data_IF_160258990667
#
_entry.id   IF_160258990667
#
_cell.length_a   1.000
_cell.length_b   1.000
_cell.length_c   1.000
_cell.angle_alpha   90.00
_cell.angle_beta   90.00
_cell.angle_gamma   90.00
#
_symmetry.space_group_name_H-M   'P 1'
#
loop_
_entity.id
_entity.type
_entity.pdbx_description
1 polymer ?
#
# COMPACT_ATOMS: atom_id res chain seq x y z
N UNK A 1 -0.27 -35.11 6.52
CA UNK A 1 0.84 -35.58 7.26
C UNK A 1 1.56 -35.44 6.32
N UNK A 2 3.23 -35.05 6.62
CA UNK A 2 4.54 -35.20 5.27
C UNK A 2 5.30 -36.32 5.83
N UNK A 3 4.77 -37.00 6.93
CA UNK A 3 6.04 -38.43 7.24
C UNK A 3 5.21 -39.28 6.29
N UNK A 4 3.88 -39.58 6.85
CA UNK A 4 3.16 -40.89 5.98
C UNK A 4 2.11 -40.40 4.58
N UNK A 5 2.19 -38.96 4.20
CA UNK A 5 1.47 -38.85 3.52
C UNK A 5 0.19 -39.14 3.48
N UNK A 6 -0.24 -38.95 4.22
CA UNK A 6 -1.71 -39.22 4.67
C UNK A 6 -2.58 -37.92 4.15
N UNK A 7 -3.45 -37.49 3.62
CA UNK A 7 -4.35 -36.55 3.26
C UNK A 7 -5.94 -36.82 3.64
N UNK A 8 -6.30 -35.90 3.81
CA UNK A 8 -8.16 -35.27 3.93
C UNK A 8 -7.88 -34.25 2.83
N UNK A 9 -9.40 -34.64 2.08
CA UNK A 9 -9.87 -33.54 1.55
C UNK A 9 -10.58 -32.50 2.87
N UNK A 10 -9.95 -31.63 2.89
CA UNK A 10 -11.07 -30.71 3.54
C UNK A 10 -11.76 -29.97 3.37
N UNK A 11 -11.85 -29.01 1.77
CA UNK A 11 -12.90 -28.27 0.95
C UNK A 11 -12.92 -28.75 -0.67
N UNK A 12 -14.09 -28.15 -0.97
CA UNK A 12 -14.14 -28.26 -2.07
C UNK A 12 -14.59 -26.82 -3.08
N UNK A 13 -14.53 -26.74 -4.40
CA UNK A 13 -14.97 -25.25 -4.82
C UNK A 13 -14.31 -24.27 -5.22
N UNK A 14 -12.92 -24.45 -5.10
CA UNK A 14 -12.38 -23.30 -5.06
C UNK A 14 -11.81 -23.09 -6.33
N UNK A 15 -11.14 -21.92 -6.78
CA UNK A 15 -10.52 -21.92 -8.49
C UNK A 15 -8.95 -21.79 -8.46
N UNK A 16 -8.65 -21.38 -7.15
CA UNK A 16 -7.00 -20.72 -7.31
C UNK A 16 -6.59 -20.39 -6.53
N UNK A 17 -6.59 -21.19 -5.20
CA UNK A 17 -6.01 -20.57 -3.79
C UNK A 17 -4.73 -20.55 -4.08
N UNK A 18 -3.99 -19.40 -3.41
CA UNK A 18 -2.68 -19.04 -3.11
C UNK A 18 -2.19 -18.50 -2.10
N UNK A 19 -2.76 -18.32 -0.85
CA UNK A 19 -2.17 -17.99 0.27
C UNK A 19 -3.41 -18.95 1.09
N UNK A 20 -2.65 -19.64 2.39
CA UNK A 20 -3.84 -19.90 3.43
C UNK A 20 -2.68 -19.75 5.13
N UNK A 21 -3.67 -19.81 5.43
CA UNK A 21 -2.94 -19.68 6.95
C UNK A 21 -3.86 -20.06 7.95
N UNK A 22 -3.62 -20.43 9.34
CA UNK A 22 -4.49 -20.87 10.27
C UNK A 22 -3.89 -20.04 10.93
N UNK A 23 -4.92 -19.45 12.10
CA UNK A 23 -5.21 -17.92 12.94
C UNK A 23 -5.09 -18.82 14.57
N UNK A 24 -5.14 -17.92 15.59
CA UNK A 24 -4.82 -17.95 16.99
C UNK A 24 -6.49 -19.30 17.12
N UNK A 25 -7.38 -18.69 16.74
CA UNK A 25 -8.24 -19.25 16.98
C UNK A 25 -8.70 -20.81 16.44
N UNK A 26 -7.53 -21.48 15.66
CA UNK A 26 -7.64 -22.73 14.80
C UNK A 26 -8.63 -22.90 13.48
N UNK A 27 -8.82 -21.30 13.20
CA UNK A 27 -9.42 -21.25 12.00
C UNK A 27 -8.93 -21.05 10.70
N UNK A 28 -9.20 -21.57 9.55
CA UNK A 28 -8.30 -21.69 8.41
C UNK A 28 -8.65 -20.59 7.90
N UNK A 29 -8.02 -19.58 6.90
CA UNK A 29 -8.43 -18.85 6.43
C UNK A 29 -7.66 -19.05 4.85
N UNK A 30 -8.08 -18.76 3.98
CA UNK A 30 -7.89 -19.11 2.19
C UNK A 30 -7.83 -17.84 1.12
N UNK A 31 -7.09 -17.93 0.57
CA UNK A 31 -7.41 -16.45 -0.33
C UNK A 31 -7.02 -17.14 -1.81
N UNK A 32 -8.01 -16.55 -2.70
CA UNK A 32 -8.01 -17.60 -3.92
C UNK A 32 -7.98 -16.25 -5.31
N UNK A 33 -7.51 -16.56 -6.44
CA UNK A 33 -7.99 -15.73 -7.44
C UNK A 33 -9.36 -16.07 -8.11
N UNK A 34 -10.38 -15.04 -8.64
CA UNK A 34 -11.06 -14.85 -9.37
C UNK A 34 -11.06 -15.46 -11.20
N UNK A 35 -11.85 -14.68 -11.94
CA UNK A 35 -11.72 -14.98 -13.27
C UNK A 35 -11.19 -13.09 -13.25
N UNK A 36 -12.70 -12.29 -13.87
CA UNK A 36 -11.79 -10.74 -14.30
C UNK A 36 -12.74 -10.38 -13.34
N UNK A 37 -12.45 -10.07 -11.87
CA UNK A 37 -12.81 -9.95 -10.99
C UNK A 37 -12.99 -11.35 -9.81
N UNK A 38 -13.16 -10.83 -8.72
CA UNK A 38 -14.10 -11.87 -7.44
C UNK A 38 -13.09 -12.50 -7.22
N UNK A 39 -11.68 -12.22 -6.68
CA UNK A 39 -10.52 -12.38 -6.14
C UNK A 39 -11.08 -12.55 -4.56
N UNK A 40 -10.88 -13.93 -3.26
CA UNK A 40 -11.37 -14.15 -2.59
C UNK A 40 -11.10 -14.40 -1.45
N UNK A 41 -11.23 -13.64 0.06
CA UNK A 41 -10.81 -14.13 1.51
C UNK A 41 -11.91 -15.21 1.65
N UNK A 42 -11.64 -16.54 2.39
CA UNK A 42 -12.49 -18.05 2.66
C UNK A 42 -11.69 -18.11 4.30
N UNK A 43 -13.16 -18.47 4.58
CA UNK A 43 -12.92 -18.73 6.08
C UNK A 43 -13.40 -20.71 5.05
N UNK A 44 -12.28 -21.20 5.44
CA UNK A 44 -12.37 -22.73 5.19
C UNK A 44 -13.05 -23.37 6.17
N UNK A 45 -13.96 -24.04 6.16
CA UNK A 45 -14.46 -25.32 6.90
C UNK A 45 -14.72 -26.85 6.37
N UNK A 46 -14.53 -27.88 7.39
CA UNK A 46 -14.36 -28.84 6.73
C UNK A 46 -15.16 -29.27 6.06
N UNK A 47 -15.12 -30.10 4.69
CA UNK A 47 -16.60 -30.30 3.96
C UNK A 47 -17.12 -29.43 3.27
N UNK A 48 -16.70 -28.14 3.19
CA UNK A 48 -17.01 -26.76 2.67
C UNK A 48 -17.08 -26.92 1.10
N UNK A 49 -18.03 -26.19 0.36
CA UNK A 49 -18.20 -26.23 -1.16
C UNK A 49 -18.17 -24.63 -0.95
N UNK A 50 -17.28 -23.87 -1.58
CA UNK A 50 -16.99 -22.67 -2.06
C UNK A 50 -17.52 -22.28 -3.61
N UNK A 51 -18.04 -23.61 -4.23
CA UNK A 51 -19.36 -23.30 -5.24
C UNK A 51 -18.77 -23.39 -6.77
N UNK A 52 -17.11 -22.39 -7.22
CA UNK A 52 -16.30 -22.82 -8.22
C UNK A 52 -16.31 -24.27 -9.07
N UNK A 53 -16.96 -23.87 -10.18
CA UNK A 53 -17.14 -23.00 -11.37
C UNK A 53 -18.38 -22.62 -11.71
N UNK A 54 -19.18 -23.00 -10.02
CA UNK A 54 -21.03 -22.73 -10.76
C UNK A 54 -21.18 -21.45 -9.83
N UNK A 55 -20.68 -20.74 -9.19
CA UNK A 55 -20.47 -19.89 -8.32
C UNK A 55 -19.25 -18.86 -8.70
N UNK A 56 -19.27 -17.80 -8.92
CA UNK A 56 -18.36 -16.78 -9.04
C UNK A 56 -18.78 -15.38 -8.78
N UNK A 57 -17.87 -14.22 -8.26
CA UNK A 57 -18.10 -13.08 -8.09
C UNK A 57 -17.62 -12.08 -9.76
N UNK A 58 -16.50 -12.99 -10.39
CA UNK A 58 -16.46 -12.44 -11.38
C UNK A 58 -16.57 -12.70 -12.78
N UNK A 59 -16.46 -12.09 -13.88
CA UNK A 59 -16.93 -12.28 -15.22
C UNK A 59 -16.13 -13.39 -15.97
N UNK A 60 -15.95 -13.41 -17.32
CA UNK A 60 -14.89 -13.79 -18.38
C UNK A 60 -14.55 -12.79 -18.39
N UNK A 61 -13.00 -13.01 -19.10
CA UNK A 61 -12.07 -11.81 -19.50
C UNK A 61 -12.25 -10.63 -20.43
N UNK A 62 -13.47 -11.36 -21.33
CA UNK A 62 -14.28 -10.46 -22.15
C UNK A 62 -15.79 -9.84 -21.88
N UNK A 63 -15.90 -9.76 -20.23
CA UNK A 63 -17.11 -9.09 -19.50
C UNK A 63 -17.87 -9.85 -19.67
N UNK A 64 -18.16 -10.74 -20.45
CA UNK A 64 -19.31 -11.59 -20.13
C UNK A 64 -19.70 -12.48 -18.99
N UNK A 65 -20.31 -12.97 -18.86
CA UNK A 65 -20.88 -13.69 -18.06
C UNK A 65 -20.68 -15.25 -17.71
N UNK A 66 -20.21 -15.81 -16.76
CA UNK A 66 -19.32 -16.64 -16.64
C UNK A 66 -20.58 -18.21 -16.79
N UNK A 67 -19.58 -18.96 -18.11
CA UNK A 67 -20.98 -19.61 -18.47
C UNK A 67 -21.71 -20.61 -17.40
N UNK A 68 -21.24 -21.53 -16.52
CA UNK A 68 -21.36 -22.18 -15.46
C UNK A 68 -22.10 -21.46 -14.56
N UNK A 69 -22.13 -20.36 -13.84
CA UNK A 69 -22.75 -19.70 -12.71
C UNK A 69 -23.92 -19.70 -12.79
N UNK A 70 -24.74 -20.55 -11.95
CA UNK A 70 -26.05 -20.65 -12.23
C UNK A 70 -27.20 -19.08 -12.01
N UNK A 71 -26.03 -18.23 -11.08
CA UNK A 71 -26.53 -17.02 -11.20
C UNK A 71 -25.36 -15.83 -10.98
N UNK A 72 -25.04 -14.93 -11.63
CA UNK A 72 -23.62 -14.32 -11.31
C UNK A 72 -23.69 -13.10 -10.23
N UNK A 73 -22.80 -13.44 -9.90
CA UNK A 73 -22.20 -12.64 -8.63
C UNK A 73 -23.36 -13.23 -7.22
N UNK A 74 -23.08 -14.13 -7.27
CA UNK A 74 -24.05 -14.92 -5.94
C UNK A 74 -23.53 -16.30 -5.83
N UNK A 75 -23.78 -16.40 -4.14
CA UNK A 75 -22.80 -17.85 -3.53
C UNK A 75 -24.86 -18.60 -2.77
N UNK A 76 -25.68 -18.34 -3.51
CA UNK A 76 -26.80 -18.59 -2.52
C UNK A 76 -26.66 -20.09 -1.90
N UNK A 77 -25.91 -20.98 -3.25
CA UNK A 77 -26.23 -22.35 -3.16
C UNK A 77 -25.13 -22.93 -2.03
N UNK A 78 -23.91 -22.12 -1.91
CA UNK A 78 -22.60 -22.20 -1.84
C UNK A 78 -21.81 -21.82 -0.52
N UNK A 79 -20.75 -22.29 0.18
CA UNK A 79 -20.53 -21.24 1.21
C UNK A 79 -19.38 -20.09 0.46
N UNK A 80 -20.15 -19.10 0.57
CA UNK A 80 -19.85 -17.82 0.07
C UNK A 80 -18.53 -17.23 0.45
N UNK A 81 -17.86 -16.57 -0.26
CA UNK A 81 -16.66 -15.99 0.57
C UNK A 81 -16.69 -14.63 1.52
N UNK A 82 -16.17 -14.83 2.63
CA UNK A 82 -16.10 -13.88 3.40
C UNK A 82 -15.38 -12.49 3.12
N UNK A 83 -15.20 -12.10 2.42
CA UNK A 83 -14.71 -11.13 1.60
C UNK A 83 -14.42 -11.22 0.13
N UNK A 84 -14.23 -10.30 -1.27
CA UNK A 84 -14.58 -10.44 -1.69
C UNK A 84 -13.63 -9.10 -2.97
N UNK A 85 -12.65 -9.24 -3.60
CA UNK A 85 -12.25 -8.07 -4.38
C UNK A 85 -13.02 -7.99 -6.04
N UNK A 86 -13.84 -7.30 -6.16
CA UNK A 86 -14.44 -6.76 -7.45
C UNK A 86 -14.36 -5.15 -7.95
N UNK A 87 -13.17 -4.91 -8.47
CA UNK A 87 -12.49 -6.01 -9.65
C UNK A 87 -11.50 -6.70 -8.65
N UNK A 88 -10.03 -7.71 -9.57
CA UNK A 88 -9.58 -8.20 -8.62
C UNK A 88 -8.34 -7.72 -8.18
N UNK A 89 -7.87 -8.04 -7.39
CA UNK A 89 -6.44 -7.19 -7.05
C UNK A 89 -5.47 -8.07 -7.06
N UNK A 90 -5.48 -9.38 -7.52
CA UNK A 90 -4.43 -9.83 -7.96
C UNK A 90 -3.78 -11.37 -6.10
N UNK A 91 -4.51 -11.46 -5.94
CA UNK A 91 -4.45 -11.81 -4.89
C UNK A 91 -3.07 -13.38 -4.09
N UNK A 92 -2.36 -12.78 -3.40
CA UNK A 92 -0.85 -13.71 -3.47
C UNK A 92 -1.07 -14.71 -2.40
N UNK A 93 -0.65 -13.82 -1.14
CA UNK A 93 -0.61 -14.65 0.06
C UNK A 93 -1.63 -13.94 1.52
N UNK A 94 -2.32 -14.89 2.54
CA UNK A 94 -2.83 -13.65 3.80
C UNK A 94 -1.80 -14.84 4.69
N UNK A 95 -1.89 -13.87 5.96
CA UNK A 95 -1.22 -14.23 7.24
C UNK A 95 -2.19 -13.75 8.38
N UNK A 96 -2.16 -13.95 9.49
CA UNK A 96 -2.52 -13.27 10.66
C UNK A 96 -1.56 -12.35 11.28
N UNK A 97 -1.40 -10.95 11.87
CA UNK A 97 -0.10 -10.36 12.48
C UNK A 97 -0.51 -10.47 13.83
N UNK A 98 0.48 -10.65 14.40
CA UNK A 98 0.95 -11.22 16.06
C UNK A 98 2.15 -9.98 16.35
N UNK A 99 1.88 -8.96 17.48
CA UNK A 99 2.86 -8.55 18.28
C UNK A 99 4.00 -7.65 17.16
N UNK A 100 3.15 -7.10 16.08
CA UNK A 100 3.43 -6.33 15.03
C UNK A 100 3.83 -4.59 15.75
N UNK A 101 2.26 -4.20 15.80
CA UNK A 101 2.14 -3.38 16.33
C UNK A 101 0.77 -3.17 17.35
N UNK A 102 0.20 -2.75 18.70
CA UNK A 102 -0.60 -3.28 19.37
C UNK A 102 -2.12 -2.57 18.72
N UNK A 103 -2.39 -1.96 17.67
CA UNK A 103 -3.05 -1.55 16.78
C UNK A 103 -3.40 -2.37 15.78
N UNK A 104 -2.66 -3.38 15.23
CA UNK A 104 -2.72 -4.15 14.26
C UNK A 104 -2.63 -5.53 14.84
N UNK A 105 -2.29 -6.26 15.94
CA UNK A 105 -2.71 -7.47 16.58
C UNK A 105 -3.94 -8.11 16.53
N UNK A 106 -3.33 -8.97 15.41
CA UNK A 106 -4.63 -10.10 15.09
C UNK A 106 -5.71 -10.05 14.35
N UNK A 107 -5.01 -9.06 13.41
CA UNK A 107 -5.59 -8.26 12.15
C UNK A 107 -5.30 -9.58 11.12
N UNK A 108 -5.52 -9.66 9.71
CA UNK A 108 -5.26 -10.91 8.99
C UNK A 108 -4.57 -9.20 7.48
N UNK A 109 -3.36 -9.84 7.14
CA UNK A 109 -2.60 -9.18 6.03
C UNK A 109 -3.04 -10.05 4.82
N UNK A 110 -3.23 -8.92 3.67
CA UNK A 110 -3.17 -10.07 1.90
C UNK A 110 -2.68 -9.04 1.54
N UNK A 111 -1.87 -10.23 0.92
CA UNK A 111 -0.88 -9.32 -0.58
C UNK A 111 -1.90 -9.73 -1.39
N UNK A 112 -1.05 -8.64 -2.80
CA UNK A 112 -1.47 -8.52 -3.91
C UNK A 112 -0.46 -8.35 -5.20
N UNK A 113 -0.41 -9.14 -5.97
CA UNK A 113 0.39 -8.97 -7.62
C UNK A 113 0.23 -7.53 -8.43
N UNK A 114 -1.55 -7.60 -8.50
CA UNK A 114 -1.85 -6.75 -9.03
C UNK A 114 -1.91 -5.40 -8.52
N UNK A 115 -2.91 -5.39 -7.52
CA UNK A 115 -2.73 -3.61 -7.27
C UNK A 115 -1.44 -3.59 -6.03
N UNK A 116 -0.36 -4.18 -6.00
CA UNK A 116 0.86 -3.88 -5.19
C UNK A 116 1.31 -3.29 -4.47
N UNK A 117 0.36 -4.04 -3.42
CA UNK A 117 -0.58 -3.52 -1.89
C UNK A 117 -0.62 -4.52 -0.94
N UNK A 118 -0.01 -4.48 0.01
CA UNK A 118 -0.73 -5.27 1.53
C UNK A 118 -2.06 -4.43 1.50
N UNK A 119 -3.32 -5.39 1.72
CA UNK A 119 -4.34 -5.18 1.96
C UNK A 119 -4.54 -5.49 3.96
N UNK A 120 -4.53 -4.64 4.82
CA UNK A 120 -4.56 -5.04 6.14
C UNK A 120 -6.68 -5.13 6.51
N UNK A 121 -6.85 -6.29 6.88
CA UNK A 121 -8.36 -6.50 7.25
C UNK A 121 -8.43 -6.95 8.69
N UNK A 122 -9.23 -5.80 9.73
CA UNK A 122 -9.60 -6.16 10.53
C UNK A 122 -11.22 -7.19 11.02
N UNK A 123 -10.85 -8.01 11.66
CA UNK A 123 -12.27 -8.94 11.98
C UNK A 123 -13.09 -9.01 12.92
N UNK A 124 -14.27 -8.77 13.33
CA UNK A 124 -14.84 -8.83 14.50
C UNK A 124 -16.48 -9.32 14.43
N UNK A 125 -16.72 -9.96 15.03
CA UNK A 125 -18.27 -10.26 14.91
C UNK A 125 -18.52 -11.07 13.63
N UNK A 126 -17.84 -11.98 13.31
CA UNK A 126 -17.85 -12.67 11.35
C UNK A 126 -18.14 -11.59 11.00
N UNK A 127 -17.59 -10.67 10.59
CA UNK A 127 -17.21 -9.45 9.77
C UNK A 127 -15.93 -8.62 9.60
N UNK A 128 -15.80 -8.25 8.17
CA UNK A 128 -14.85 -7.40 7.94
C UNK A 128 -15.40 -5.79 8.45
N UNK A 129 -14.56 -5.58 9.37
CA UNK A 129 -14.61 -3.71 10.07
C UNK A 129 -14.01 -2.89 8.76
N UNK A 130 -12.78 -3.10 8.40
CA UNK A 130 -12.13 -2.32 7.63
C UNK A 130 -11.52 -2.59 6.89
N UNK A 131 -11.09 -2.93 5.03
CA UNK A 131 -10.29 -3.41 4.74
C UNK A 131 -9.31 -1.78 4.39
N UNK A 132 -7.81 -1.81 4.56
CA UNK A 132 -6.87 -0.62 4.52
C UNK A 132 -5.84 -1.18 3.18
N UNK A 133 -5.80 -0.89 2.64
CA UNK A 133 -4.99 -0.93 1.66
C UNK A 133 -3.48 0.05 1.64
N UNK A 134 -2.52 -0.60 1.98
CA UNK A 134 -0.74 -0.13 2.36
C UNK A 134 0.19 -0.19 1.31
N UNK A 135 0.01 0.78 0.09
CA UNK A 135 1.30 0.25 -0.61
C UNK A 135 2.77 0.36 -0.73
N UNK A 136 2.71 -0.77 -1.24
CA UNK A 136 4.29 -1.20 -1.65
C UNK A 136 5.05 -1.11 -3.03
N UNK A 137 4.17 -0.75 -3.96
CA UNK A 137 4.92 -0.30 -5.12
C UNK A 137 5.54 -1.56 -5.57
N UNK A 138 5.44 -2.73 -5.53
CA UNK A 138 5.75 -4.06 -6.24
C UNK A 138 4.43 -4.98 -5.94
N UNK A 139 5.13 -5.89 -6.99
CA UNK A 139 3.95 -7.17 -7.00
C UNK A 139 4.55 -8.18 -6.11
N UNK A 140 3.77 -8.15 -4.86
CA UNK A 140 4.17 -8.75 -3.59
C UNK A 140 3.63 -10.79 -3.79
N UNK A 141 4.92 -11.09 -3.89
CA UNK A 141 4.30 -12.92 -4.20
C UNK A 141 3.93 -13.45 -2.39
N UNK A 142 4.73 -12.92 -1.88
CA UNK A 142 4.69 -13.67 -0.30
C UNK A 142 4.74 -12.89 0.63
N UNK A 143 4.26 -12.91 2.19
CA UNK A 143 4.29 -12.02 3.48
C UNK A 143 4.68 -13.27 4.42
N UNK A 144 5.62 -12.88 5.01
CA UNK A 144 5.84 -13.68 6.42
C UNK A 144 6.38 -12.63 7.65
N UNK A 145 5.36 -13.47 8.61
CA UNK A 145 5.94 -12.00 9.90
C UNK A 145 6.98 -13.42 10.56
N UNK A 146 8.52 -12.76 10.59
CA UNK A 146 9.06 -13.07 11.22
C UNK A 146 9.54 -13.19 12.67
N UNK A 147 10.19 -14.30 13.42
CA UNK A 147 10.29 -14.15 15.14
C UNK A 147 10.93 -12.77 15.59
N UNK A 148 11.76 -11.43 15.07
CA UNK A 148 11.59 -10.19 15.52
C UNK A 148 10.54 -9.73 15.70
N UNK A 149 9.22 -10.27 14.85
CA UNK A 149 8.18 -9.42 15.16
C UNK A 149 8.02 -8.71 13.35
N UNK A 150 9.12 -8.13 12.83
CA UNK A 150 8.90 -7.70 11.95
C UNK A 150 8.48 -8.42 10.27
N UNK A 151 7.90 -7.81 9.59
CA UNK A 151 7.03 -8.42 8.66
C UNK A 151 7.92 -8.68 6.69
N UNK A 152 8.94 -9.89 6.76
CA UNK A 152 9.22 -9.40 5.40
C UNK A 152 8.00 -9.73 3.75
N UNK A 153 8.74 -9.40 3.27
CA UNK A 153 7.77 -9.33 2.03
C UNK A 153 8.71 -9.78 0.65
N UNK A 154 8.17 -10.83 0.01
CA UNK A 154 9.02 -11.42 -1.07
C UNK A 154 8.09 -10.81 -2.33
N UNK A 155 8.61 -9.76 -3.09
CA UNK A 155 8.15 -9.26 -3.82
C UNK A 155 8.63 -9.86 -5.43
N UNK A 156 8.29 -9.05 -6.65
CA UNK A 156 8.71 -9.68 -7.61
C UNK A 156 10.62 -8.93 -7.91
N UNK A 157 11.03 -9.93 -9.02
CA UNK A 157 12.18 -9.51 -9.27
C UNK A 157 13.82 -9.75 -7.72
N UNK A 158 13.00 -10.86 -7.35
CA UNK A 158 13.90 -11.60 -6.08
C UNK A 158 14.76 -10.44 -5.30
N UNK A 159 13.73 -9.38 -4.72
CA UNK A 159 13.97 -8.71 -3.68
C UNK A 159 12.84 -8.50 -2.09
N UNK A 160 13.32 -9.37 -1.17
CA UNK A 160 12.92 -8.96 -0.07
C UNK A 160 13.12 -6.92 0.48
N UNK A 161 11.49 -7.06 0.65
CA UNK A 161 11.37 -5.38 1.66
C UNK A 161 10.91 -5.72 2.87
N UNK A 162 11.54 -5.19 3.99
CA UNK A 162 11.41 -5.61 5.64
C UNK A 162 10.50 -4.33 5.96
N UNK A 163 9.33 -4.75 6.97
CA UNK A 163 8.74 -3.73 6.89
C UNK A 163 8.73 -3.89 8.59
N UNK A 164 8.58 -2.59 9.14
CA UNK A 164 8.92 -2.87 10.59
C UNK A 164 7.80 -1.45 11.13
N UNK A 165 7.05 -1.68 12.34
CA UNK A 165 6.42 -0.53 13.10
C UNK A 165 7.55 1.03 12.91
N UNK A 166 6.40 1.78 12.48
CA UNK A 166 7.34 2.93 12.83
C UNK A 166 6.94 3.78 14.52
N UNK A 167 8.39 3.39 15.09
CA UNK A 167 8.43 3.98 16.36
C UNK A 167 7.90 5.81 16.34
N UNK A 168 7.82 5.80 15.12
CA UNK A 168 7.64 7.63 14.82
C UNK A 168 6.41 7.91 14.62
N UNK A 169 5.70 8.58 15.36
CA UNK A 169 4.17 8.56 15.03
C UNK A 169 3.52 8.96 14.10
N UNK A 170 4.39 10.47 13.54
CA UNK A 170 3.67 10.89 12.37
C UNK A 170 4.82 11.29 11.02
N UNK A 171 4.69 11.57 10.12
CA UNK A 171 5.84 12.15 9.02
C UNK A 171 7.01 12.98 9.43
N UNK A 172 5.93 14.08 10.28
CA UNK A 172 6.77 15.23 10.65
C UNK A 172 7.65 14.80 12.06
N UNK A 173 7.36 14.01 12.61
CA UNK A 173 7.85 13.19 13.87
C UNK A 173 9.66 12.70 13.25
N UNK A 174 9.31 11.93 12.08
CA UNK A 174 10.29 10.95 11.45
C UNK A 174 10.99 12.27 10.72
N UNK A 175 10.64 13.01 9.95
CA UNK A 175 11.52 14.38 9.47
C UNK A 175 12.35 15.21 10.76
N UNK A 176 11.51 15.52 12.09
CA UNK A 176 12.18 15.49 12.85
C UNK A 176 13.75 15.31 13.07
N UNK A 177 13.42 13.60 13.60
CA UNK A 177 14.59 13.04 13.58
C UNK A 177 15.68 13.14 12.58
N UNK A 178 15.35 13.38 11.11
CA UNK A 178 15.82 13.45 10.13
C UNK A 178 17.10 14.33 10.54
N UNK A 179 16.41 15.14 11.05
CA UNK A 179 16.80 17.30 10.60
C UNK A 179 17.92 16.85 12.08
N UNK A 180 17.47 15.98 13.16
CA UNK A 180 18.43 15.99 14.41
C UNK A 180 19.56 15.07 14.17
N UNK A 181 19.74 13.64 13.45
CA UNK A 181 20.82 13.32 12.72
C UNK A 181 21.60 13.48 11.39
N UNK A 182 21.04 14.62 11.12
CA UNK A 182 22.28 15.53 10.38
C UNK A 182 23.27 16.11 11.05
N UNK A 183 24.45 15.64 10.10
CA UNK A 183 25.94 16.18 10.57
C UNK A 183 25.84 17.38 9.97
N UNK A 184 25.32 18.49 10.63
CA UNK A 184 25.10 19.79 10.20
C UNK A 184 25.27 20.59 11.91
N UNK A 185 25.35 21.83 11.58
CA UNK A 185 25.46 22.78 12.51
C UNK A 185 24.13 22.97 13.32
N UNK A 186 23.66 23.03 14.60
CA UNK A 186 22.81 23.59 15.13
C UNK A 186 22.00 24.28 14.34
N UNK A 187 22.59 25.26 14.36
CA UNK A 187 22.13 26.33 13.26
C UNK A 187 21.14 26.43 12.27
N UNK A 188 21.94 25.00 11.44
CA UNK A 188 21.28 24.66 10.40
C UNK A 188 20.08 23.75 10.47
N UNK A 189 20.41 23.32 11.72
CA UNK A 189 19.75 22.93 11.79
C UNK A 189 17.69 23.26 12.24
N UNK A 190 17.91 23.96 12.57
CA UNK A 190 17.16 25.34 13.00
C UNK A 190 16.80 25.47 11.84
N UNK A 191 17.24 26.44 10.90
CA UNK A 191 17.04 27.05 9.70
C UNK A 191 16.66 25.68 8.70
N UNK A 192 16.68 24.56 8.67
CA UNK A 192 15.90 23.45 8.21
C UNK A 192 14.66 22.82 8.69
N UNK A 193 14.38 23.05 9.84
CA UNK A 193 13.06 23.56 10.79
C UNK A 193 12.47 24.78 10.81
N UNK A 194 12.81 25.56 10.23
CA UNK A 194 12.05 26.74 9.90
C UNK A 194 11.50 26.99 8.21
N UNK A 195 12.23 26.14 7.44
CA UNK A 195 12.15 26.29 6.37
C UNK A 195 11.03 25.52 5.73
N UNK A 196 10.83 24.02 6.52
CA UNK A 196 10.23 22.97 6.60
C UNK A 196 8.88 23.43 6.86
N UNK A 197 8.85 24.18 8.16
CA UNK A 197 7.29 25.10 8.57
C UNK A 197 6.78 25.97 7.17
N UNK A 198 7.56 26.18 6.59
CA UNK A 198 6.91 27.08 5.96
C UNK A 198 6.21 26.42 4.43
N UNK A 199 6.76 25.68 4.54
CA UNK A 199 6.61 24.66 3.64
C UNK A 199 5.20 24.06 4.02
N UNK A 200 4.78 23.06 5.09
CA UNK A 200 3.78 23.06 5.46
C UNK A 200 2.72 23.89 5.90
N UNK A 201 2.47 25.00 5.53
CA UNK A 201 1.53 26.08 6.11
C UNK A 201 0.67 25.57 4.42
N UNK A 202 1.00 24.61 3.80
CA UNK A 202 0.24 23.98 2.17
C UNK A 202 0.61 22.95 2.18
N UNK A 203 1.28 22.25 2.40
CA UNK A 203 1.57 20.99 2.22
C UNK A 203 1.50 20.36 3.18
N UNK A 204 0.98 18.86 3.06
CA UNK A 204 1.00 17.93 4.41
C UNK A 204 2.24 17.06 3.87
N UNK A 205 3.09 16.07 5.29
CA UNK A 205 3.86 15.36 4.46
C UNK A 205 3.25 13.79 4.30
N UNK A 206 2.01 13.55 4.81
CA UNK A 206 1.58 12.37 4.62
C UNK A 206 1.05 12.28 3.40
N UNK A 207 1.69 10.82 2.49
CA UNK A 207 0.95 10.68 0.85
C UNK A 207 -0.45 10.48 1.00
N UNK A 208 -0.82 11.25 -0.04
CA UNK A 208 -2.79 11.44 -0.14
C UNK A 208 -3.65 12.84 0.66
N UNK A 209 -3.23 12.61 1.84
CA UNK A 209 -3.28 14.32 2.19
C UNK A 209 -3.16 15.32 1.47
N UNK A 210 -3.37 15.65 0.77
CA UNK A 210 -3.45 17.07 -0.37
C UNK A 210 -3.93 18.16 0.25
N UNK A 211 -3.64 19.13 0.78
CA UNK A 211 -3.87 19.94 1.56
C UNK A 211 -4.41 21.71 0.37
N UNK A 212 -3.49 22.59 0.60
CA UNK A 212 -3.61 23.99 -0.40
C UNK A 212 -2.86 23.69 -1.70
N UNK A 213 -1.82 22.23 -1.11
CA UNK A 213 -0.64 22.33 -1.63
C UNK A 213 -1.59 20.77 -2.09
N UNK A 214 -0.56 19.86 -3.13
CA UNK A 214 0.02 18.41 -3.32
C UNK A 214 0.87 18.05 -2.04
N UNK A 215 0.19 17.26 -1.41
CA UNK A 215 1.28 16.00 0.00
C UNK A 215 2.81 16.90 -1.19
N UNK A 216 3.58 16.08 -0.05
CA UNK A 216 5.28 15.85 -0.13
C UNK A 216 5.40 14.33 0.54
N UNK A 217 4.70 13.56 0.89
CA UNK A 217 4.79 12.56 0.97
C UNK A 217 4.88 11.49 -0.71
N UNK A 218 5.80 10.97 -0.32
CA UNK A 218 6.48 9.92 -1.75
C UNK A 218 6.62 10.79 -3.09
N UNK A 219 7.17 12.18 -2.03
CA UNK A 219 7.19 13.40 -3.90
C UNK A 219 8.52 12.92 -4.46
N UNK A 220 9.54 12.37 -3.78
CA UNK A 220 10.84 11.83 -4.55
C UNK A 220 10.91 10.62 -5.71
N UNK A 221 11.07 11.09 -6.67
CA UNK A 221 10.56 9.83 -7.95
C UNK A 221 9.22 10.00 -8.41
N UNK A 222 8.28 10.52 -8.27
CA UNK A 222 6.85 11.06 -8.58
C UNK A 222 6.71 11.57 -9.36
N UNK A 223 5.70 11.38 -10.22
CA UNK A 223 5.45 12.14 -11.18
C UNK A 223 4.66 13.05 -11.30
N UNK A 224 5.57 13.99 -11.91
CA UNK A 224 4.72 15.60 -11.99
C UNK A 224 3.19 15.86 -11.84
N UNK A 225 2.57 16.64 -11.15
CA UNK A 225 1.24 16.43 -11.28
C UNK A 225 0.36 15.61 -10.92
N UNK A 226 0.76 14.61 -10.54
CA UNK A 226 -0.10 12.88 -10.23
C UNK A 226 -0.24 12.72 -9.29
N UNK A 227 -0.62 13.23 -8.50
CA UNK A 227 -1.69 13.10 -6.88
C UNK A 227 -3.16 13.72 -7.36
N UNK A 228 -3.93 12.96 -6.42
CA UNK A 228 -5.66 13.51 -6.67
C UNK A 228 -5.55 15.09 -6.41
N UNK A 229 -4.84 15.73 -6.38
CA UNK A 229 -4.95 17.12 -5.77
C UNK A 229 -5.58 18.03 -7.13
N UNK A 230 -6.74 18.34 -6.54
CA UNK A 230 -7.41 19.16 -8.09
C UNK A 230 -7.24 20.39 -8.65
N UNK A 231 -6.14 21.03 -8.26
CA UNK A 231 -6.07 22.52 -8.25
C UNK A 231 -4.58 22.46 -8.96
N UNK A 232 -3.94 21.60 -9.44
CA UNK A 232 -3.11 21.35 -10.32
C UNK A 232 -3.19 22.65 -11.09
N UNK A 233 -2.18 23.43 -11.38
CA UNK A 233 -2.12 24.48 -12.81
C UNK A 233 -1.86 23.89 -13.74
N UNK A 234 -2.28 24.49 -14.87
CA UNK A 234 -2.61 23.66 -16.12
C UNK A 234 -0.65 24.00 -16.59
N UNK A 235 0.16 24.66 -16.06
CA UNK A 235 1.55 24.38 -16.38
C UNK A 235 2.18 23.37 -15.84
N UNK A 236 1.99 22.63 -14.52
CA UNK A 236 2.44 21.56 -14.05
C UNK A 236 2.11 20.51 -14.66
N UNK A 237 0.38 20.43 -15.10
CA UNK A 237 -0.12 19.53 -16.04
C UNK A 237 0.37 19.15 -16.94
N UNK A 238 1.09 20.33 -17.92
CA UNK A 238 1.51 20.28 -19.27
C UNK A 238 2.73 19.37 -18.92
N UNK A 239 3.67 19.36 -17.74
CA UNK A 239 4.84 19.00 -17.68
C UNK A 239 5.29 17.03 -17.51
N UNK A 240 6.21 16.54 -18.44
CA UNK A 240 6.15 15.30 -18.32
C UNK A 240 7.56 15.24 -17.38
N UNK A 241 7.78 14.02 -16.99
CA UNK A 241 8.98 14.26 -16.17
C UNK A 241 8.31 13.42 -14.74
N UNK A 242 9.45 13.41 -13.83
CA UNK A 242 9.46 13.01 -12.53
C UNK A 242 10.49 13.84 -11.43
N UNK A 243 9.97 13.50 -10.26
CA UNK A 243 10.76 15.12 -8.88
C UNK A 243 11.95 13.99 -8.74
N UNK A 244 12.79 14.22 -9.44
CA UNK A 244 14.19 14.07 -8.81
C UNK A 244 15.29 14.94 -8.68
N UNK A 245 16.08 14.61 -7.65
CA UNK A 245 17.43 15.93 -7.41
C UNK A 245 17.25 16.60 -8.17
N UNK A 246 17.49 16.96 -9.46
CA UNK A 246 17.52 18.50 -10.52
C UNK A 246 16.32 19.00 -10.74
N UNK A 247 15.15 18.36 -10.84
CA UNK A 247 13.52 18.78 -10.90
C UNK A 247 13.27 19.28 -9.78
N UNK A 248 13.84 18.65 -8.41
CA UNK A 248 13.65 19.50 -7.39
C UNK A 248 13.69 20.97 -7.25
N UNK A 249 15.04 20.44 -7.28
CA UNK A 249 15.99 22.14 -7.35
C UNK A 249 15.84 23.25 -8.08
N UNK A 250 15.51 22.55 -9.60
CA UNK A 250 15.34 23.69 -10.39
C UNK A 250 13.81 23.91 -9.87
N UNK A 251 12.96 23.47 -9.47
CA UNK A 251 11.56 23.99 -9.37
C UNK A 251 11.12 24.63 -7.68
N UNK A 252 12.35 24.60 -6.68
CA UNK A 252 12.16 25.05 -5.82
C UNK A 252 12.96 26.58 -5.63
N UNK A 253 14.12 26.30 -6.77
CA UNK A 253 14.60 27.62 -6.45
C UNK A 253 13.79 29.16 -7.21
N UNK A 254 13.08 28.52 -8.44
CA UNK A 254 12.12 29.43 -8.84
C UNK A 254 11.36 28.85 -9.65
N UNK A 255 9.70 28.50 -8.79
CA UNK A 255 8.22 28.25 -9.46
C UNK A 255 7.85 28.56 -10.99
N UNK A 256 8.23 29.59 -10.83
CA UNK A 256 7.70 30.15 -12.34
C UNK A 256 8.50 30.14 -13.58
N UNK A 257 9.72 30.40 -13.37
CA UNK A 257 10.56 30.09 -14.69
C UNK A 257 10.99 28.57 -14.81
N UNK A 258 10.60 27.72 -13.73
CA UNK A 258 10.68 26.27 -13.85
C UNK A 258 9.08 25.57 -14.83
N UNK A 259 7.86 26.27 -14.40
CA UNK A 259 6.52 25.89 -14.42
C UNK A 259 5.82 27.51 -15.08
N UNK A 260 5.94 28.56 -15.71
CA UNK A 260 5.33 29.87 -16.02
C UNK A 260 3.81 29.53 -15.99
N UNK A 261 3.35 29.87 -15.05
CA UNK A 261 1.65 29.92 -14.76
C UNK A 261 1.39 28.90 -13.50
N UNK A 262 2.61 28.67 -13.05
CA UNK A 262 2.07 27.93 -12.28
C UNK A 262 1.50 28.62 -11.02
N UNK A 263 0.70 27.78 -9.83
CA UNK A 263 -0.12 27.65 -8.36
C UNK A 263 0.65 27.93 -7.55
N UNK A 264 2.14 27.42 -7.60
CA UNK A 264 3.13 27.33 -6.28
C UNK A 264 4.04 29.27 -6.33
N UNK A 265 3.61 29.35 -5.46
CA UNK A 265 4.34 30.60 -4.45
C UNK A 265 6.06 30.31 -4.73
N UNK A 266 6.94 31.31 -5.30
CA UNK A 266 7.81 31.46 -5.02
C UNK A 266 8.29 31.54 -3.47
N UNK A 267 9.09 30.52 -2.95
CA UNK A 267 9.52 30.34 -1.95
C UNK A 267 10.84 30.89 -1.28
N UNK A 268 11.32 32.17 -1.97
CA UNK A 268 12.49 32.67 -1.89
C UNK A 268 13.80 32.55 -0.81
N UNK A 269 13.69 30.99 -1.39
CA UNK A 269 15.03 30.21 -0.69
C UNK A 269 16.83 30.54 -1.57
N UNK A 270 17.61 29.92 -0.25
CA UNK A 270 18.95 30.20 -0.48
C UNK A 270 19.12 28.83 -1.49
N UNK A 271 20.50 29.19 -1.69
CA UNK A 271 21.03 27.76 -2.78
C UNK A 271 20.69 26.60 -1.37
N UNK A 272 21.78 26.77 -0.05
CA UNK A 272 21.30 25.66 0.61
C UNK A 272 20.81 25.50 1.50
N UNK A 273 19.19 26.31 1.30
CA UNK A 273 17.93 25.74 2.11
C UNK A 273 17.33 24.80 1.05
N UNK A 274 17.32 25.28 -0.77
CA UNK A 274 16.56 24.14 -1.71
C UNK A 274 17.68 23.22 -1.76
N UNK A 275 19.32 22.88 -0.84
CA UNK A 275 19.89 21.71 -1.29
C UNK A 275 19.51 21.28 -0.42
N UNK A 276 18.87 21.36 1.38
CA UNK A 276 18.61 20.91 2.83
C UNK A 276 17.47 20.10 2.42
N UNK A 277 16.28 20.91 1.84
CA UNK A 277 14.84 20.55 1.78
C UNK A 277 14.99 19.47 0.81
N UNK A 278 15.52 19.71 -0.70
CA UNK A 278 15.96 18.02 -1.64
C UNK A 278 16.38 17.21 -1.05
N UNK A 279 17.39 16.79 -0.09
CA UNK A 279 17.68 16.10 0.69
C UNK A 279 17.04 15.29 2.05
N UNK A 280 16.15 15.94 2.15
CA UNK A 280 15.05 15.61 3.54
C UNK A 280 13.86 15.11 2.62
N UNK A 281 13.70 15.63 1.65
CA UNK A 281 12.41 15.12 0.57
C UNK A 281 13.08 13.63 0.24
N UNK A 282 14.22 13.92 0.07
CA UNK A 282 14.98 12.27 -0.72
C UNK A 282 14.66 10.96 0.38
N UNK A 283 15.22 11.45 1.73
CA UNK A 283 15.54 10.37 2.55
C UNK A 283 14.15 10.42 3.40
N UNK A 284 13.19 11.40 3.44
CA UNK A 284 11.95 10.94 3.58
C UNK A 284 11.11 9.93 2.56
N UNK A 285 11.34 9.28 1.71
CA UNK A 285 10.96 9.01 1.21
C UNK A 285 11.60 7.69 0.20
N UNK A 286 12.69 7.72 0.86
CA UNK A 286 14.09 6.02 0.59
C UNK A 286 13.64 5.35 1.92
N UNK A 287 13.35 3.72 1.38
CA UNK A 287 13.00 2.76 2.66
C UNK A 287 14.54 2.76 3.44
N UNK A 288 14.55 2.62 4.73
CA UNK A 288 16.19 2.41 5.04
C UNK A 288 16.10 1.12 5.44
#
# INVERSE_FOLDING_TARGET
>A
DLESGAYRHLSRGNRNVQGIVVDRSDRIWAVEHGPRGGDELNLIRPGGNYGWPLATLGTRYNTLPWPTARQLGRHDDFDGPFFAWVPSIGISNVLQIQGFHPSWDGDLLVSSLMAQSLFRLRIRDEKVLFVEPIEIRDRIRYAHQHSDGRIALWVSNARLIWVTPSETPSALAHVEALIEGADVSEARRADMRTTLQTCLECHALEPGDDQAGPNLGDVFGRRVASTAFAEYSSALRGRTGRWFEDELRAFLSDPQSYAPGTTMPGASLSEEQVDDLVDLLRRLNEPE
#
